data_IF_221146039072
#
_entry.id   IF_221146039072
#
_cell.length_a   1.000
_cell.length_b   1.000
_cell.length_c   1.000
_cell.angle_alpha   90.00
_cell.angle_beta   90.00
_cell.angle_gamma   90.00
#
_symmetry.space_group_name_H-M   'P 1'
#
loop_
_entity.id
_entity.type
_entity.pdbx_description
1 polymer ?
#
# COMPACT_ATOMS: atom_id res chain seq x y z
N UNK A 1 -15.86 -16.94 -5.17
CA UNK A 1 -14.81 -15.65 -5.49
C UNK A 1 -13.63 -16.15 -5.20
N UNK A 2 -12.83 -15.87 -6.14
CA UNK A 2 -11.32 -16.31 -6.89
C UNK A 2 -10.77 -15.70 -6.24
N UNK A 3 -9.26 -15.24 -5.13
CA UNK A 3 -8.54 -14.69 -4.64
C UNK A 3 -7.42 -13.57 -6.25
N UNK A 4 -7.43 -14.16 -6.94
CA UNK A 4 -6.72 -13.79 -7.66
C UNK A 4 -7.67 -12.42 -8.71
N UNK A 5 -8.94 -12.58 -8.87
CA UNK A 5 -9.92 -12.00 -9.90
C UNK A 5 -10.40 -10.91 -8.43
N UNK A 6 -9.96 -10.82 -6.91
CA UNK A 6 -9.90 -9.68 -6.22
C UNK A 6 -9.28 -8.80 -6.38
N UNK A 7 -7.48 -9.65 -6.30
CA UNK A 7 -6.68 -9.00 -6.46
C UNK A 7 -6.38 -7.78 -7.59
N UNK A 8 -7.15 -8.64 -8.94
CA UNK A 8 -6.95 -7.92 -10.25
C UNK A 8 -8.20 -6.31 -9.98
N UNK A 9 -9.39 -6.64 -9.53
CA UNK A 9 -10.19 -6.21 -9.11
C UNK A 9 -9.86 -5.08 -8.01
N UNK A 10 -9.18 -4.93 -6.80
CA UNK A 10 -8.54 -4.13 -6.35
C UNK A 10 -7.46 -3.43 -7.04
N UNK A 11 -6.48 -3.44 -8.07
CA UNK A 11 -5.36 -3.59 -8.69
C UNK A 11 -5.64 -2.61 -9.66
N UNK A 12 -6.95 -2.75 -10.32
CA UNK A 12 -8.22 -1.67 -11.48
C UNK A 12 -8.43 -0.80 -10.53
N UNK A 13 -9.27 -0.91 -9.59
CA UNK A 13 -10.16 0.12 -8.82
C UNK A 13 -8.24 1.27 -8.43
N UNK A 14 -7.37 0.90 -7.85
CA UNK A 14 -6.39 1.76 -7.05
C UNK A 14 -5.90 2.36 -8.23
N UNK A 15 -5.63 1.67 -9.69
CA UNK A 15 -5.11 2.56 -10.53
C UNK A 15 -6.42 3.52 -11.13
N UNK A 16 -7.45 3.74 -11.16
CA UNK A 16 -8.53 4.20 -11.51
C UNK A 16 -8.87 3.65 -13.21
N UNK A 17 -7.98 3.03 -13.94
CA UNK A 17 -7.73 2.77 -15.55
C UNK A 17 -7.58 1.46 -15.92
N UNK A 18 -7.86 0.65 -16.38
CA UNK A 18 -7.74 -0.81 -17.01
C UNK A 18 -6.69 -0.69 -17.69
N UNK A 19 -6.03 0.47 -18.00
CA UNK A 19 -4.59 0.50 -19.30
C UNK A 19 -3.54 0.62 -18.16
N UNK A 20 -3.60 1.35 -16.71
CA UNK A 20 -2.48 1.35 -16.20
C UNK A 20 -2.66 0.38 -15.52
N UNK A 21 -3.71 -0.29 -14.76
CA UNK A 21 -3.60 -1.54 -14.13
C UNK A 21 -2.52 -2.85 -14.49
N UNK A 22 -2.70 -2.99 -16.20
CA UNK A 22 -1.73 -4.02 -17.30
C UNK A 22 -0.02 -3.58 -16.58
N UNK A 23 0.27 -2.28 -16.15
CA UNK A 23 1.78 -2.13 -15.68
C UNK A 23 2.20 -3.70 -14.55
N UNK A 24 0.72 -2.90 -13.63
CA UNK A 24 1.28 -3.65 -12.27
C UNK A 24 0.81 -4.65 -12.23
N UNK A 25 -0.08 -5.31 -13.10
CA UNK A 25 -0.43 -6.70 -13.08
C UNK A 25 0.03 -7.52 -14.15
N UNK A 26 1.15 -6.80 -15.12
CA UNK A 26 1.69 -7.88 -16.07
C UNK A 26 0.49 -8.74 -17.24
N UNK A 27 -0.66 -7.98 -17.39
CA UNK A 27 -1.49 -8.98 -17.93
C UNK A 27 -2.24 -7.73 -19.14
N UNK A 28 -3.00 -8.36 -19.95
CA UNK A 28 -3.35 -7.49 -21.20
C UNK A 28 -4.47 -6.97 -20.94
N UNK A 29 -5.11 -5.86 -20.79
CA UNK A 29 -6.25 -5.16 -20.73
C UNK A 29 -7.41 -6.10 -20.67
N UNK A 30 -7.43 -6.45 -22.48
CA UNK A 30 -8.41 -7.71 -22.05
C UNK A 30 -8.52 -9.12 -21.41
N UNK A 31 -7.67 -9.32 -20.85
CA UNK A 31 -7.56 -10.41 -19.63
C UNK A 31 -7.77 -10.13 -18.42
N UNK A 32 -7.92 -8.89 -17.98
CA UNK A 32 -7.60 -7.74 -16.88
C UNK A 32 -9.30 -7.74 -16.85
N UNK A 33 -10.08 -6.99 -18.67
CA UNK A 33 -11.92 -6.94 -18.79
C UNK A 33 -12.20 -8.33 -18.06
N UNK A 34 -11.91 -9.20 -18.80
CA UNK A 34 -12.78 -10.93 -18.59
C UNK A 34 -12.56 -11.28 -16.98
N UNK A 35 -11.49 -11.06 -16.75
CA UNK A 35 -12.05 -11.32 -14.99
C UNK A 35 -11.92 -10.50 -13.82
N UNK A 36 -12.28 -9.40 -14.17
CA UNK A 36 -13.31 -7.98 -13.39
C UNK A 36 -15.40 -9.13 -14.25
N UNK A 37 -15.63 -8.70 -15.58
CA UNK A 37 -16.24 -9.34 -15.96
C UNK A 37 -17.16 -10.44 -15.52
N UNK A 38 -15.85 -11.64 -15.22
CA UNK A 38 -16.16 -13.19 -14.42
C UNK A 38 -16.74 -13.01 -13.25
N UNK A 39 -15.89 -11.79 -12.56
CA UNK A 39 -16.44 -11.42 -10.77
C UNK A 39 -17.25 -10.89 -10.78
N UNK A 40 -17.71 -9.80 -11.38
CA UNK A 40 -19.21 -9.15 -11.45
C UNK A 40 -20.06 -10.49 -11.74
N UNK A 41 -19.97 -11.17 -12.50
CA UNK A 41 -20.96 -12.15 -12.83
C UNK A 41 -21.23 -13.14 -11.90
N UNK A 42 -20.20 -13.76 -10.91
CA UNK A 42 -19.71 -14.20 -9.88
C UNK A 42 -20.91 -13.48 -8.71
N UNK A 43 -20.56 -11.95 -8.32
CA UNK A 43 -20.94 -11.42 -7.67
C UNK A 43 -22.79 -11.25 -7.86
N UNK A 44 -23.14 -11.17 -9.10
CA UNK A 44 -24.10 -10.76 -9.62
C UNK A 44 -24.49 -9.26 -9.32
N UNK A 45 -23.79 -8.64 -9.71
CA UNK A 45 -23.33 -7.13 -9.16
C UNK A 45 -22.31 -6.21 -10.26
N UNK A 46 -22.62 -4.94 -10.78
CA UNK A 46 -21.40 -4.37 -11.25
C UNK A 46 -20.61 -3.71 -10.21
N UNK A 47 -19.67 -3.54 -10.52
CA UNK A 47 -18.31 -3.42 -9.28
C UNK A 47 -17.69 -2.09 -9.99
N UNK A 48 -17.83 -1.90 -11.67
CA UNK A 48 -16.97 -0.56 -11.97
C UNK A 48 -18.56 -0.14 -12.62
N UNK A 49 -18.13 1.47 -13.29
CA UNK A 49 -19.21 1.78 -13.87
C UNK A 49 -18.32 2.75 -15.19
N UNK A 50 -18.59 2.59 -16.16
CA UNK A 50 -17.58 3.30 -17.39
C UNK A 50 -17.91 4.89 -17.62
N UNK A 51 -17.63 5.78 -17.65
CA UNK A 51 -17.79 7.05 -17.91
C UNK A 51 -16.96 7.72 -19.21
N UNK A 52 -17.23 8.73 -20.17
CA UNK A 52 -16.36 9.55 -20.83
C UNK A 52 -15.04 10.06 -20.28
N UNK A 53 -15.58 10.12 -18.69
CA UNK A 53 -14.19 10.76 -18.18
C UNK A 53 -13.08 9.91 -17.71
N UNK A 54 -13.25 8.07 -17.81
CA UNK A 54 -12.51 7.15 -16.92
C UNK A 54 -13.82 6.41 -16.73
N UNK A 55 -12.97 5.36 -15.63
CA UNK A 55 -13.91 4.55 -14.71
C UNK A 55 -13.85 4.76 -13.45
N UNK A 56 -14.87 4.96 -12.76
CA UNK A 56 -15.38 4.68 -11.16
C UNK A 56 -16.12 3.47 -10.66
N UNK A 57 -15.94 2.96 -9.21
CA UNK A 57 -16.35 2.47 -8.91
C UNK A 57 -18.12 2.24 -8.85
N UNK A 58 -18.38 1.37 -8.48
CA UNK A 58 -19.75 1.31 -7.90
C UNK A 58 -19.99 1.71 -6.64
N UNK A 59 -21.45 1.73 -5.71
CA UNK A 59 -21.49 1.51 -4.60
C UNK A 59 -21.10 0.45 -3.93
N UNK A 60 -21.63 -1.13 -4.56
CA UNK A 60 -20.70 -2.30 -4.22
C UNK A 60 -19.66 -2.14 -4.43
N UNK A 61 -18.69 -1.86 -5.85
CA UNK A 61 -17.23 -1.70 -5.94
C UNK A 61 -16.67 -0.92 -4.81
N UNK A 62 -17.30 0.10 -4.32
CA UNK A 62 -16.40 0.51 -3.07
C UNK A 62 -16.34 -0.15 -2.00
N UNK A 63 -17.75 -0.90 -1.66
CA UNK A 63 -17.72 -1.86 -0.44
C UNK A 63 -16.76 -2.82 -0.78
N UNK A 64 -16.65 -3.63 -1.85
CA UNK A 64 -15.61 -4.82 -2.20
C UNK A 64 -14.27 -4.25 -1.95
N UNK A 65 -14.04 -2.92 -2.57
CA UNK A 65 -12.91 -2.20 -2.57
C UNK A 65 -11.82 -1.83 -1.16
N UNK A 66 -13.18 -1.38 -0.55
CA UNK A 66 -12.58 -1.28 1.34
C UNK A 66 -12.11 -2.52 1.71
N UNK A 67 -13.38 -3.55 1.66
CA UNK A 67 -13.20 -5.17 2.53
C UNK A 67 -11.57 -5.58 1.82
N UNK A 68 -11.57 -5.13 0.28
CA UNK A 68 -10.18 -6.26 -0.47
C UNK A 68 -9.24 -5.72 0.30
N UNK A 69 -9.17 -3.86 0.21
CA UNK A 69 -7.65 -2.97 0.40
C UNK A 69 -7.57 -3.64 2.03
N UNK A 70 -8.28 -3.66 3.25
CA UNK A 70 -8.20 -4.30 4.25
C UNK A 70 -7.14 -5.78 4.26
N UNK A 71 -8.12 -6.51 3.84
CA UNK A 71 -7.16 -8.08 3.53
C UNK A 71 -5.96 -8.27 2.77
N UNK A 72 -5.68 -7.43 1.95
CA UNK A 72 -4.41 -6.96 1.00
C UNK A 72 -3.11 -6.49 2.25
N UNK A 73 -3.86 -5.70 2.89
CA UNK A 73 -2.95 -4.80 3.86
C UNK A 73 -2.37 -6.47 4.59
N UNK A 74 -3.25 -6.69 5.56
CA UNK A 74 -2.94 -7.47 6.24
C UNK A 74 -2.35 -8.72 5.88
N UNK A 75 -2.49 -9.02 4.78
CA UNK A 75 -1.66 -10.19 4.75
C UNK A 75 -0.06 -9.78 4.03
N UNK A 76 0.14 -8.58 3.56
CA UNK A 76 1.25 -7.99 3.61
C UNK A 76 2.04 -7.70 4.32
N UNK A 77 1.60 -7.67 5.87
CA UNK A 77 1.61 -7.37 7.12
C UNK A 77 2.24 -8.47 7.66
N UNK A 78 1.33 -9.58 7.36
CA UNK A 78 1.93 -11.13 7.89
C UNK A 78 3.16 -11.55 6.88
N UNK A 79 3.16 -11.21 5.75
CA UNK A 79 4.55 -11.39 4.63
C UNK A 79 5.31 -10.71 5.29
N UNK A 80 5.28 -9.46 5.36
CA UNK A 80 6.69 -8.74 6.15
C UNK A 80 7.33 -9.02 7.16
N UNK A 81 6.01 -10.00 8.09
CA UNK A 81 6.43 -10.38 9.20
C UNK A 81 7.20 -11.62 9.35
N UNK A 82 6.93 -12.54 8.43
CA UNK A 82 7.24 -13.88 8.09
C UNK A 82 8.75 -13.69 7.50
N UNK A 83 8.65 -12.45 6.52
CA UNK A 83 10.55 -12.35 5.95
C UNK A 83 11.52 -12.08 6.97
N UNK A 84 11.01 -10.61 7.97
CA UNK A 84 11.75 -10.32 8.92
C UNK A 84 12.07 -11.19 9.51
N UNK A 85 11.68 -12.57 10.16
CA UNK A 85 12.24 -13.21 10.71
C UNK A 85 13.20 -14.13 10.33
N UNK A 86 13.76 -13.87 9.04
CA UNK A 86 14.84 -14.53 8.39
C UNK A 86 16.06 -13.20 8.42
N UNK A 87 15.74 -11.87 8.33
CA UNK A 87 17.36 -11.14 8.81
C UNK A 87 16.52 -9.77 9.94
N UNK A 88 17.68 -9.50 10.41
CA UNK A 88 16.97 -8.63 11.52
C UNK A 88 17.46 -7.14 10.93
N UNK A 89 16.68 -6.67 11.13
CA UNK A 89 16.29 -5.18 10.51
C UNK A 89 17.39 -4.39 10.95
N UNK A 90 18.38 -4.02 9.39
CA UNK A 90 19.67 -3.46 9.56
C UNK A 90 19.56 -2.54 8.40
N UNK A 91 20.76 -1.87 8.58
CA UNK A 91 21.12 -0.17 7.98
C UNK A 91 21.31 0.63 7.91
N UNK A 92 20.96 1.58 7.68
CA UNK A 92 20.57 3.67 7.59
C UNK A 92 19.08 4.02 8.03
N UNK A 93 18.33 4.50 8.64
CA UNK A 93 17.13 4.56 8.97
C UNK A 93 17.17 6.50 9.63
N UNK A 94 16.69 7.39 8.69
CA UNK A 94 16.65 8.40 8.46
C UNK A 94 15.35 8.87 9.24
N UNK A 95 15.20 9.30 9.92
CA UNK A 95 13.53 10.42 10.82
C UNK A 95 13.51 11.55 11.21
N UNK A 96 12.99 12.15 10.33
CA UNK A 96 13.02 13.56 9.94
C UNK A 96 11.38 14.06 11.11
N UNK A 97 11.85 14.98 11.99
CA UNK A 97 10.43 15.46 13.03
C UNK A 97 11.11 16.82 13.20
N UNK A 98 9.76 17.65 13.61
CA UNK A 98 9.63 19.19 14.38
C UNK A 98 10.75 19.31 14.86
N UNK A 99 11.41 20.17 15.64
CA UNK A 99 12.43 20.40 16.73
C UNK A 99 11.24 19.88 17.99
N UNK A 100 10.24 20.34 18.24
CA UNK A 100 9.75 20.58 19.82
C UNK A 100 8.97 18.88 19.85
N UNK A 101 8.57 17.90 19.26
CA UNK A 101 8.47 16.76 18.96
C UNK A 101 9.60 15.50 19.17
N UNK A 102 10.77 16.30 18.03
CA UNK A 102 11.73 15.40 18.78
C UNK A 102 12.77 15.16 19.26
N UNK A 103 12.92 16.50 19.89
CA UNK A 103 13.63 16.67 21.65
C UNK A 103 12.75 16.36 22.65
N UNK A 104 11.61 16.70 22.70
CA UNK A 104 10.85 16.03 23.93
C UNK A 104 10.47 14.79 24.00
N UNK A 105 9.67 14.29 23.33
CA UNK A 105 9.37 13.01 23.10
C UNK A 105 9.89 11.78 22.75
N UNK A 106 10.72 12.12 20.92
CA UNK A 106 11.11 11.06 20.50
C UNK A 106 12.30 10.66 20.45
N UNK A 107 13.52 11.86 21.27
CA UNK A 107 14.97 12.06 21.70
C UNK A 107 15.21 10.52 22.72
N UNK A 108 13.88 10.87 24.06
CA UNK A 108 13.97 9.83 25.06
C UNK A 108 13.72 8.42 24.69
N UNK A 109 12.78 8.39 23.79
CA UNK A 109 12.24 7.16 23.74
C UNK A 109 12.84 6.27 22.37
N UNK A 110 14.08 6.99 21.84
CA UNK A 110 14.79 6.26 20.60
C UNK A 110 15.81 4.87 21.67
N UNK A 111 16.14 5.62 21.65
CA UNK A 111 17.41 4.66 23.24
C UNK A 111 16.57 3.10 23.29
N UNK A 112 15.86 3.27 23.60
CA UNK A 112 14.64 1.55 23.51
C UNK A 112 14.63 0.84 22.50
N UNK A 113 14.43 1.79 20.54
CA UNK A 113 14.41 1.19 19.82
C UNK A 113 15.94 0.78 19.04
N UNK A 114 16.64 1.06 19.72
CA UNK A 114 17.90 1.25 19.39
C UNK A 114 18.61 -0.36 20.03
N UNK A 115 17.95 -0.08 21.38
CA UNK A 115 18.61 -1.61 21.71
C UNK A 115 17.90 -2.71 21.00
N UNK A 116 16.39 -2.49 20.87
CA UNK A 116 15.77 -3.54 20.15
C UNK A 116 16.21 -3.64 18.47
N UNK A 117 17.29 -2.79 18.03
CA UNK A 117 17.30 -3.42 16.55
C UNK A 117 18.87 -2.58 16.68
N UNK A 118 19.88 -2.82 17.26
CA UNK A 118 21.06 -2.54 16.89
C UNK A 118 21.87 -2.87 16.02
N UNK A 119 21.77 -3.11 14.54
CA UNK A 119 21.94 -3.30 13.13
C UNK A 119 21.62 -2.11 12.61
N UNK A 120 20.39 -1.51 12.96
CA UNK A 120 19.88 -0.05 11.96
C UNK A 120 20.78 1.50 12.95
N UNK A 121 21.19 1.52 12.07
CA UNK A 121 22.09 3.05 12.23
C UNK A 121 20.87 4.16 12.28
N UNK A 122 20.44 4.95 12.85
CA UNK A 122 19.46 6.42 13.28
C UNK A 122 20.09 7.53 13.24
N UNK A 123 19.74 7.96 11.90
CA UNK A 123 19.73 9.79 11.72
C UNK A 123 18.93 10.12 12.10
N UNK A 124 18.64 11.39 13.02
CA UNK A 124 17.64 12.12 13.43
C UNK A 124 17.61 13.62 13.10
N UNK A 125 16.76 14.01 12.04
CA UNK A 125 16.60 15.56 11.45
C UNK A 125 15.26 15.82 12.13
N UNK A 126 16.10 16.80 12.93
CA UNK A 126 14.47 18.05 13.49
C UNK A 126 14.64 19.61 13.05
N UNK A 127 13.97 19.53 12.19
CA UNK A 127 13.77 20.80 11.61
C UNK A 127 12.39 21.83 11.39
N UNK A 128 11.97 22.59 11.57
CA UNK A 128 10.52 23.32 11.19
C UNK A 128 9.90 23.64 9.94
N UNK A 129 10.93 23.46 9.21
CA UNK A 129 10.56 23.49 7.89
C UNK A 129 10.25 22.15 6.93
N UNK A 130 9.00 22.24 5.88
CA UNK A 130 8.62 21.16 5.60
C UNK A 130 9.61 20.28 4.40
N UNK A 131 10.05 19.24 4.97
CA UNK A 131 10.87 18.77 4.23
C UNK A 131 10.36 17.89 2.77
N UNK A 132 10.24 18.15 2.02
CA UNK A 132 9.99 17.51 0.17
C UNK A 132 10.92 15.91 0.68
N UNK A 133 10.54 14.89 1.14
CA UNK A 133 10.83 13.29 1.10
C UNK A 133 11.09 13.11 -0.67
N UNK A 134 10.41 13.17 -1.48
CA UNK A 134 10.72 12.87 -2.73
C UNK A 134 11.90 12.98 -2.73
N UNK A 135 13.01 14.14 -2.92
CA UNK A 135 14.14 14.63 -3.44
C UNK A 135 15.39 13.93 -2.57
N UNK A 136 15.28 12.92 -1.82
CA UNK A 136 16.53 12.08 -1.02
C UNK A 136 16.51 10.56 -1.40
N UNK A 137 16.52 10.16 -1.95
CA UNK A 137 17.00 8.94 -2.65
C UNK A 137 18.35 8.93 -2.39
#
# INVERSE_FOLDING_TARGET
>A
MDWDKLKIFHAVAEAGNFTKATYSLNLSQSAISRQIQSLEKELKTHLFERHARGLSLTENGEYLFKTAHEVISKLKDVESTLMDKKDKPSGKLTVTTVVSFGTTWLTPRIQEFMKLNPEIEIELIFDDKELDLSTRQ
#
